data_IF_889463263825
#
_entry.id   IF_889463263825
#
_cell.length_a   1.000
_cell.length_b   1.000
_cell.length_c   1.000
_cell.angle_alpha   90.00
_cell.angle_beta   90.00
_cell.angle_gamma   90.00
#
_symmetry.space_group_name_H-M   'P 1'
#
loop_
_entity.id
_entity.type
_entity.pdbx_description
1 polymer ?
#
# COMPACT_ATOMS: atom_id res chain seq x y z
N UNK A 1 -14.32 -41.22 21.03
CA UNK A 1 -13.64 -40.63 21.06
C UNK A 1 -13.43 -39.29 20.07
N UNK A 2 -13.51 -38.17 20.07
CA UNK A 2 -12.67 -37.44 21.94
C UNK A 2 -13.80 -36.33 21.89
N UNK A 3 -13.89 -35.84 23.28
CA UNK A 3 -14.79 -35.38 24.06
C UNK A 3 -14.42 -33.80 24.07
N UNK A 4 -15.10 -32.61 23.74
CA UNK A 4 -15.17 -30.86 24.23
C UNK A 4 -13.75 -30.51 24.38
N UNK A 5 -13.26 -29.46 23.95
CA UNK A 5 -13.22 -28.27 24.66
C UNK A 5 -13.15 -27.01 23.68
N UNK A 6 -14.47 -26.23 24.04
CA UNK A 6 -14.94 -24.77 23.76
C UNK A 6 -15.23 -24.39 25.07
N UNK A 7 -14.55 -23.44 26.35
CA UNK A 7 -15.05 -22.83 27.03
C UNK A 7 -16.42 -21.61 27.05
N UNK A 8 -17.30 -21.71 27.67
CA UNK A 8 -17.83 -20.61 27.44
C UNK A 8 -17.39 -19.56 27.98
N UNK A 9 -16.96 -18.35 27.78
CA UNK A 9 -17.07 -17.29 28.38
C UNK A 9 -17.95 -16.43 28.53
N UNK A 10 -18.22 -16.29 29.99
CA UNK A 10 -18.95 -16.03 31.12
C UNK A 10 -18.48 -14.41 31.38
N UNK A 11 -18.53 -13.38 30.16
CA UNK A 11 -18.42 -11.78 30.23
C UNK A 11 -19.55 -11.40 31.33
N UNK A 12 -19.64 -11.20 31.84
CA UNK A 12 -19.93 -10.45 33.17
C UNK A 12 -19.44 -9.32 33.12
N UNK A 13 -19.47 -8.35 32.32
CA UNK A 13 -18.63 -6.88 32.64
C UNK A 13 -19.58 -6.31 33.98
N UNK A 14 -18.82 -6.26 34.63
CA UNK A 14 -19.47 -4.53 36.07
C UNK A 14 -19.67 -3.89 35.46
N UNK A 15 -20.32 -3.25 34.64
CA UNK A 15 -20.55 -2.32 34.06
C UNK A 15 -22.46 -2.07 33.71
N UNK A 16 -23.22 -1.71 34.85
CA UNK A 16 -24.47 -0.57 35.11
C UNK A 16 -25.43 -0.94 33.77
N UNK A 17 -26.43 -0.83 34.16
CA UNK A 17 -27.56 0.31 34.22
C UNK A 17 -28.44 0.36 35.45
N UNK A 18 -28.31 1.66 35.73
CA UNK A 18 -29.39 1.96 36.61
C UNK A 18 -30.51 1.56 36.45
N UNK A 19 -31.77 1.47 37.57
CA UNK A 19 -32.85 2.50 38.09
C UNK A 19 -33.96 1.69 37.21
N UNK A 20 -35.12 0.49 37.85
CA UNK A 20 -36.13 0.44 37.10
C UNK A 20 -36.98 -0.54 38.06
N UNK A 21 -37.17 -0.40 38.85
CA UNK A 21 -37.90 -0.84 40.09
C UNK A 21 -38.93 -1.98 39.39
N UNK A 22 -39.52 -3.33 40.40
CA UNK A 22 -40.59 -3.62 40.97
C UNK A 22 -40.57 -5.19 41.76
N UNK A 23 -41.35 -5.40 42.64
CA UNK A 23 -41.88 -6.78 42.94
C UNK A 23 -41.65 -7.13 44.12
N UNK A 24 -42.29 -6.94 45.28
CA UNK A 24 -42.39 -7.05 46.74
C UNK A 24 -42.85 -8.59 46.65
N UNK A 25 -42.27 -9.86 47.90
CA UNK A 25 -42.99 -10.16 48.61
C UNK A 25 -43.43 -11.82 48.23
N UNK A 26 -43.17 -12.76 48.98
CA UNK A 26 -43.74 -14.00 49.46
C UNK A 26 -42.70 -15.36 49.43
N UNK A 27 -42.90 -15.44 51.13
CA UNK A 27 -43.31 -17.11 51.28
C UNK A 27 -42.86 -18.72 51.25
N UNK A 28 -42.31 -19.55 51.73
CA UNK A 28 -41.74 -19.80 53.22
C UNK A 28 -42.10 -20.94 53.39
N UNK A 29 -40.95 -21.96 53.83
CA UNK A 29 -41.08 -23.02 54.87
C UNK A 29 -39.72 -23.73 54.26
N UNK A 30 -39.33 -24.86 55.28
CA UNK A 30 -39.59 -25.65 56.84
C UNK A 30 -38.69 -25.94 56.85
N UNK A 31 -38.72 -26.16 58.57
CA UNK A 31 -37.28 -26.48 59.65
C UNK A 31 -37.37 -28.06 59.56
N UNK A 32 -36.52 -28.91 60.24
CA UNK A 32 -36.89 -29.68 61.11
C UNK A 32 -36.11 -29.67 62.95
N UNK A 33 -37.17 -29.69 63.86
CA UNK A 33 -36.80 -29.26 64.96
C UNK A 33 -35.69 -30.64 65.78
N UNK A 34 -35.33 -30.24 67.02
CA UNK A 34 -34.85 -31.32 67.65
C UNK A 34 -33.76 -31.11 69.33
N UNK A 35 -34.52 -30.05 69.99
CA UNK A 35 -33.94 -30.25 71.42
C UNK A 35 -32.44 -29.81 71.85
N UNK A 36 -32.85 -28.60 72.87
CA UNK A 36 -32.75 -28.93 74.02
C UNK A 36 -31.38 -28.74 74.97
N UNK A 37 -31.36 -28.01 75.75
CA UNK A 37 -30.45 -27.36 77.30
C UNK A 37 -29.17 -26.88 76.77
N UNK A 38 -29.30 -26.54 77.95
CA UNK A 38 -28.31 -24.83 78.27
C UNK A 38 -27.27 -24.93 78.82
N UNK A 39 -26.37 -23.30 79.23
CA UNK A 39 -25.04 -23.27 79.09
C UNK A 39 -24.14 -23.85 80.03
N UNK A 40 -22.79 -23.65 79.73
CA UNK A 40 -21.36 -23.88 80.67
C UNK A 40 -20.79 -22.82 79.91
N UNK A 41 -19.95 -22.07 80.85
CA UNK A 41 -19.30 -20.79 80.90
C UNK A 41 -17.82 -21.81 81.20
N UNK A 42 -16.60 -21.83 80.81
CA UNK A 42 -15.23 -22.03 81.24
C UNK A 42 -14.46 -21.51 80.65
N UNK A 43 -13.75 -20.52 80.85
CA UNK A 43 -12.22 -20.23 80.81
C UNK A 43 -11.54 -20.06 79.93
N UNK A 44 -10.66 -18.62 80.32
CA UNK A 44 -9.49 -18.40 80.10
C UNK A 44 -8.54 -19.24 79.61
N UNK A 45 -7.02 -18.69 79.36
CA UNK A 45 -5.57 -19.39 79.00
C UNK A 45 -5.28 -20.00 77.65
N UNK A 46 -4.66 -19.54 77.18
CA UNK A 46 -3.25 -19.50 76.58
C UNK A 46 -2.99 -18.33 75.97
N UNK A 47 -1.85 -17.03 76.24
CA UNK A 47 -1.31 -16.19 75.92
C UNK A 47 0.04 -16.51 75.91
N UNK A 48 0.87 -17.21 74.85
CA UNK A 48 1.95 -17.50 74.15
C UNK A 48 2.01 -17.25 72.79
N UNK A 49 1.53 -16.15 72.41
CA UNK A 49 2.36 -15.61 71.26
C UNK A 49 2.33 -14.32 70.94
N UNK A 50 3.59 -13.56 70.08
CA UNK A 50 4.05 -12.69 70.52
C UNK A 50 3.44 -11.38 70.22
N UNK A 51 2.75 -10.62 71.23
CA UNK A 51 2.11 -9.82 70.71
C UNK A 51 2.63 -8.69 70.62
N UNK A 52 2.56 -8.65 68.77
CA UNK A 52 3.18 -7.29 68.37
C UNK A 52 2.08 -5.97 68.99
N UNK A 53 3.13 -5.13 69.55
CA UNK A 53 2.23 -3.75 69.67
C UNK A 53 1.40 -3.34 68.67
N UNK A 54 0.21 -2.65 68.72
CA UNK A 54 -0.18 -1.91 67.73
C UNK A 54 0.12 -1.30 67.10
N UNK A 55 1.39 -0.33 67.64
CA UNK A 55 2.30 0.34 66.91
C UNK A 55 3.12 -0.23 66.36
N UNK A 56 3.39 -1.65 66.57
CA UNK A 56 4.77 -2.11 65.65
C UNK A 56 3.92 -2.81 64.63
N UNK A 57 2.36 -3.39 64.60
CA UNK A 57 1.97 -3.75 63.26
C UNK A 57 1.28 -2.23 62.42
N UNK A 58 1.39 -1.22 62.93
CA UNK A 58 0.91 0.04 62.24
C UNK A 58 2.08 0.22 61.40
N UNK A 59 3.70 0.17 62.15
CA UNK A 59 4.56 0.34 61.70
C UNK A 59 5.08 -0.34 60.04
N UNK A 60 4.99 -2.15 60.70
CA UNK A 60 5.09 -2.88 59.09
C UNK A 60 3.96 -2.69 58.10
N UNK A 61 2.62 -2.14 58.70
CA UNK A 61 1.78 -1.76 57.67
C UNK A 61 2.11 -0.37 56.58
N UNK A 62 3.02 0.47 57.24
CA UNK A 62 2.97 1.58 56.88
C UNK A 62 4.17 1.28 56.08
N UNK A 63 4.98 0.75 56.81
CA UNK A 63 6.62 0.40 55.57
C UNK A 63 6.29 -0.69 54.26
N UNK A 64 4.84 -1.76 54.69
CA UNK A 64 4.62 -2.39 53.49
C UNK A 64 3.73 -1.42 52.45
N UNK A 65 3.09 -0.57 52.74
CA UNK A 65 2.15 0.06 52.05
C UNK A 65 2.99 1.33 51.29
N UNK A 66 4.03 1.43 52.02
CA UNK A 66 5.30 2.91 51.26
C UNK A 66 5.77 1.79 49.95
N UNK A 67 6.19 0.45 50.45
CA UNK A 67 6.96 -0.24 49.55
C UNK A 67 6.12 -0.75 48.27
N UNK A 68 4.80 -0.79 48.39
CA UNK A 68 3.41 -1.32 47.42
C UNK A 68 3.10 0.31 46.88
N UNK A 69 3.10 1.92 47.39
CA UNK A 69 2.95 2.58 46.62
C UNK A 69 4.32 2.79 46.03
N UNK A 70 5.63 3.15 46.01
CA UNK A 70 6.73 2.74 45.54
C UNK A 70 6.76 1.92 44.10
N UNK A 71 6.57 0.89 44.57
CA UNK A 71 6.32 0.03 43.42
C UNK A 71 5.50 0.45 42.39
N UNK A 72 4.44 0.81 42.67
CA UNK A 72 3.29 1.31 42.14
C UNK A 72 3.54 2.52 41.12
N UNK A 73 4.74 3.75 41.78
CA UNK A 73 4.84 4.66 41.28
C UNK A 73 5.89 4.39 40.24
N UNK A 74 6.82 3.62 40.42
CA UNK A 74 8.07 2.99 39.21
C UNK A 74 7.16 2.65 37.61
N UNK A 75 5.98 1.24 38.42
CA UNK A 75 4.99 0.48 37.19
C UNK A 75 4.55 1.54 36.67
N UNK A 76 4.22 2.71 36.75
CA UNK A 76 2.87 3.99 36.46
C UNK A 76 4.28 5.05 35.68
N UNK A 77 5.44 5.28 36.09
CA UNK A 77 6.39 6.00 35.19
C UNK A 77 6.80 5.45 34.02
N UNK A 78 7.35 3.87 34.04
CA UNK A 78 7.80 2.96 33.58
C UNK A 78 6.59 3.09 32.31
N UNK A 79 5.08 2.71 32.25
CA UNK A 79 4.04 2.71 31.79
C UNK A 79 3.99 4.07 30.90
N UNK A 80 4.62 5.35 31.04
CA UNK A 80 4.54 6.26 30.51
C UNK A 80 5.22 6.87 29.80
N UNK A 81 7.00 6.32 30.38
CA UNK A 81 8.06 6.75 29.22
C UNK A 81 7.88 5.17 28.28
N UNK A 82 7.13 4.39 28.69
CA UNK A 82 7.01 3.29 27.10
C UNK A 82 6.01 3.81 26.47
N UNK A 83 4.61 4.32 26.85
CA UNK A 83 3.92 4.87 25.75
C UNK A 83 4.40 6.02 25.25
N UNK A 84 5.25 7.21 25.82
CA UNK A 84 6.01 8.28 25.53
C UNK A 84 6.97 7.50 24.05
N UNK A 85 7.43 6.96 24.73
CA UNK A 85 8.71 6.30 23.08
C UNK A 85 7.82 5.95 22.28
N UNK A 86 6.48 5.02 22.39
CA UNK A 86 5.79 4.42 21.53
C UNK A 86 5.44 5.34 20.76
N UNK A 87 4.82 6.63 21.39
CA UNK A 87 4.49 8.16 20.75
C UNK A 87 5.15 8.53 20.03
N UNK A 88 6.68 9.02 20.61
CA UNK A 88 7.64 9.76 19.74
C UNK A 88 7.35 8.44 18.13
N UNK A 89 8.41 7.33 18.56
CA UNK A 89 8.52 6.49 17.84
C UNK A 89 7.31 6.43 16.19
N UNK A 90 6.12 6.49 16.91
CA UNK A 90 5.25 6.49 15.89
C UNK A 90 4.67 7.79 14.80
N UNK A 91 5.32 8.99 16.19
CA UNK A 91 5.04 9.89 15.11
C UNK A 91 6.65 10.37 13.99
N UNK A 92 7.83 10.15 14.52
CA UNK A 92 8.65 9.74 13.63
C UNK A 92 8.82 9.04 12.36
N UNK A 93 8.14 7.86 12.59
CA UNK A 93 8.22 7.00 11.39
C UNK A 93 6.94 7.64 10.52
N UNK A 94 5.98 8.11 11.39
CA UNK A 94 4.54 9.10 10.08
C UNK A 94 5.70 9.95 9.39
N UNK A 95 6.28 10.79 9.95
CA UNK A 95 7.27 11.91 9.72
C UNK A 95 7.92 11.51 8.53
N UNK A 96 8.92 10.58 8.87
CA UNK A 96 9.61 9.91 7.73
C UNK A 96 9.15 9.03 6.41
N UNK A 97 7.74 8.78 6.58
CA UNK A 97 7.32 7.72 5.40
C UNK A 97 6.58 8.82 5.14
N UNK A 98 6.52 9.97 5.19
CA UNK A 98 5.75 11.29 4.70
C UNK A 98 6.69 11.69 4.00
N UNK A 99 8.12 12.13 4.41
CA UNK A 99 9.06 12.94 4.14
C UNK A 99 9.69 11.79 2.70
N UNK A 100 9.73 10.21 3.00
CA UNK A 100 9.74 9.53 1.98
C UNK A 100 9.49 9.81 0.48
N UNK A 101 7.86 9.92 1.24
CA UNK A 101 6.97 9.91 -0.09
C UNK A 101 6.88 11.19 -1.06
N UNK A 102 7.50 12.49 -0.39
CA UNK A 102 7.30 13.75 -1.03
C UNK A 102 8.90 13.62 -1.39
N UNK A 103 9.93 12.62 -1.13
CA UNK A 103 11.28 12.46 -1.98
C UNK A 103 11.28 11.79 -2.87
N UNK A 104 9.88 11.12 -2.83
CA UNK A 104 10.25 9.76 -3.95
C UNK A 104 8.94 10.62 -5.29
N UNK A 105 8.11 11.43 -4.52
CA UNK A 105 7.11 12.65 -5.51
C UNK A 105 8.00 13.11 -6.62
N UNK A 106 8.96 14.23 -5.80
CA UNK A 106 10.09 15.12 -5.91
C UNK A 106 11.04 14.47 -6.77
N UNK A 107 11.76 13.28 -6.83
CA UNK A 107 12.81 12.46 -7.92
C UNK A 107 11.84 12.45 -8.68
N UNK A 108 10.77 11.60 -8.84
CA UNK A 108 9.60 10.78 -9.92
C UNK A 108 9.58 12.36 -10.94
N UNK A 109 9.01 13.49 -10.47
CA UNK A 109 9.05 14.55 -11.09
C UNK A 109 10.21 15.27 -11.68
N UNK A 110 11.70 15.26 -11.03
CA UNK A 110 12.74 15.66 -11.52
C UNK A 110 12.91 14.26 -13.00
N UNK A 111 13.06 13.12 -12.93
CA UNK A 111 13.23 12.49 -13.72
C UNK A 111 12.77 12.46 -14.97
N UNK A 112 10.99 13.07 -14.67
CA UNK A 112 10.03 13.21 -15.86
C UNK A 112 10.37 14.56 -17.25
N UNK A 113 11.19 15.87 -15.81
CA UNK A 113 11.70 16.76 -16.81
C UNK A 113 12.40 16.86 -16.72
N UNK A 114 13.64 15.78 -16.68
CA UNK A 114 14.76 15.34 -17.32
C UNK A 114 14.69 14.31 -18.72
N UNK A 115 13.81 13.68 -18.53
CA UNK A 115 13.23 12.90 -19.53
C UNK A 115 12.46 13.71 -20.66
N UNK A 116 11.49 14.42 -19.89
CA UNK A 116 11.06 15.72 -21.02
C UNK A 116 12.53 16.55 -21.85
N UNK A 117 12.87 17.13 -21.36
CA UNK A 117 14.71 17.59 -21.90
C UNK A 117 15.50 16.81 -22.60
N UNK A 118 15.64 15.71 -22.49
CA UNK A 118 16.04 15.07 -23.08
C UNK A 118 15.26 14.73 -24.71
N UNK A 119 14.32 14.16 -24.41
CA UNK A 119 13.12 14.31 -25.16
C UNK A 119 13.20 15.44 -26.38
N UNK A 120 13.24 16.97 -26.04
CA UNK A 120 13.48 17.82 -26.58
C UNK A 120 14.89 17.82 -27.04
N UNK A 121 15.69 17.49 -26.55
CA UNK A 121 17.52 17.58 -27.46
C UNK A 121 17.30 16.52 -28.49
N UNK A 122 16.81 15.00 -28.33
CA UNK A 122 16.87 14.06 -29.26
C UNK A 122 15.36 14.23 -30.51
N UNK A 123 14.68 15.01 -29.77
CA UNK A 123 14.07 15.52 -31.22
C UNK A 123 14.23 16.88 -32.17
N UNK A 124 15.22 17.51 -31.45
CA UNK A 124 15.91 18.38 -31.85
C UNK A 124 17.10 17.66 -32.98
N UNK A 125 18.17 17.14 -32.43
CA UNK A 125 18.76 16.23 -33.00
C UNK A 125 18.56 15.32 -34.03
N UNK A 126 17.21 14.73 -34.51
CA UNK A 126 16.52 14.03 -35.63
C UNK A 126 15.71 15.02 -36.56
N UNK A 127 15.83 16.16 -35.87
CA UNK A 127 14.90 17.32 -37.03
C UNK A 127 16.43 17.46 -37.77
N UNK A 128 17.12 18.15 -37.18
CA UNK A 128 18.58 18.31 -37.39
C UNK A 128 19.11 17.66 -38.69
N UNK A 129 18.87 16.26 -38.09
CA UNK A 129 19.40 15.14 -39.51
C UNK A 129 18.25 15.00 -40.48
N UNK A 130 17.07 15.64 -40.41
CA UNK A 130 16.04 16.48 -41.23
C UNK A 130 15.14 14.52 -41.39
N UNK A 131 15.07 13.93 -40.24
CA UNK A 131 14.22 12.69 -40.25
C UNK A 131 12.90 12.97 -39.50
N UNK A 132 11.78 12.61 -40.26
CA UNK A 132 10.88 12.46 -39.69
C UNK A 132 10.78 11.57 -38.33
N UNK A 133 9.97 12.22 -37.54
CA UNK A 133 9.81 11.79 -35.89
C UNK A 133 8.71 11.45 -35.14
N UNK A 134 7.99 11.23 -34.78
CA UNK A 134 6.67 10.39 -33.35
C UNK A 134 7.31 10.71 -31.91
N UNK A 135 6.09 10.90 -31.55
CA UNK A 135 6.00 11.20 -29.92
C UNK A 135 6.79 9.17 -29.16
N UNK A 136 6.17 8.39 -30.17
CA UNK A 136 6.36 7.11 -29.53
C UNK A 136 8.01 6.49 -29.76
N UNK A 137 8.29 6.96 -30.86
CA UNK A 137 10.17 6.73 -31.42
C UNK A 137 10.81 7.50 -30.63
N UNK A 138 10.59 8.92 -29.71
CA UNK A 138 11.25 9.42 -29.12
C UNK A 138 11.06 8.67 -27.64
N UNK A 139 10.24 8.06 -27.31
CA UNK A 139 10.00 7.23 -25.90
C UNK A 139 10.50 6.25 -25.81
N UNK A 140 10.97 5.48 -27.01
CA UNK A 140 12.08 4.65 -27.16
C UNK A 140 13.44 5.13 -26.96
N UNK A 141 13.71 6.10 -27.70
CA UNK A 141 15.00 6.36 -27.68
C UNK A 141 15.96 7.00 -26.40
N UNK A 142 15.33 7.86 -25.88
CA UNK A 142 15.11 8.77 -24.95
C UNK A 142 14.85 7.62 -23.38
N UNK A 143 16.55 7.10 -23.13
CA UNK A 143 16.81 6.93 -21.60
C UNK A 143 17.17 7.95 -20.89
N UNK A 144 17.17 7.46 -19.45
CA UNK A 144 17.72 8.56 -18.30
C UNK A 144 19.24 8.57 -18.18
N UNK A 145 19.58 8.23 -19.31
CA UNK A 145 21.24 8.54 -19.39
C UNK A 145 21.31 9.42 -20.52
N UNK A 146 22.08 10.67 -20.78
CA UNK A 146 22.03 11.08 -22.07
C UNK A 146 23.14 10.20 -23.08
N UNK A 147 23.97 9.82 -22.64
CA UNK A 147 24.90 9.21 -23.57
C UNK A 147 24.17 8.03 -24.40
N UNK A 148 23.25 7.56 -23.84
CA UNK A 148 22.51 6.32 -24.27
C UNK A 148 21.68 7.09 -25.29
N UNK A 149 21.36 7.82 -24.98
CA UNK A 149 20.07 9.26 -25.91
C UNK A 149 20.65 9.15 -27.36
N UNK A 150 21.78 10.01 -26.91
CA UNK A 150 23.06 9.99 -28.30
C UNK A 150 22.67 8.74 -29.07
N UNK A 151 23.79 8.37 -28.30
CA UNK A 151 23.82 7.04 -29.57
C UNK A 151 22.96 6.14 -29.90
N UNK A 152 21.50 6.19 -29.29
CA UNK A 152 20.33 5.67 -29.97
C UNK A 152 20.25 6.31 -30.99
N UNK A 153 20.08 7.58 -30.93
CA UNK A 153 19.76 8.84 -31.73
C UNK A 153 20.82 8.74 -32.99
N UNK A 154 21.97 8.44 -33.08
CA UNK A 154 23.22 8.21 -33.96
C UNK A 154 23.08 7.05 -34.56
N UNK A 155 22.11 5.59 -34.23
CA UNK A 155 21.93 5.06 -35.06
C UNK A 155 20.94 4.88 -35.63
N UNK A 156 19.66 5.17 -34.99
CA UNK A 156 18.42 5.62 -36.25
C UNK A 156 19.24 6.49 -37.39
N UNK A 157 19.76 7.76 -37.23
CA UNK A 157 20.63 8.41 -38.22
C UNK A 157 20.48 7.76 -39.41
N UNK A 158 22.23 6.57 -39.07
CA UNK A 158 22.94 5.85 -39.78
C UNK A 158 21.47 4.88 -40.60
N UNK A 159 20.45 4.17 -40.00
CA UNK A 159 19.69 3.67 -40.64
C UNK A 159 19.00 4.44 -41.47
N UNK A 160 18.09 5.48 -40.99
CA UNK A 160 17.76 6.22 -42.17
C UNK A 160 18.73 6.71 -43.78
N UNK A 161 19.66 6.67 -43.14
CA UNK A 161 20.56 7.06 -43.99
C UNK A 161 21.12 6.02 -45.23
N UNK A 162 21.08 4.82 -44.60
CA UNK A 162 21.06 3.44 -44.94
C UNK A 162 19.72 3.34 -46.12
N UNK A 163 18.52 3.32 -45.69
CA UNK A 163 17.06 3.18 -45.92
C UNK A 163 17.22 4.12 -47.42
N UNK A 164 17.99 5.47 -47.00
CA UNK A 164 17.64 6.42 -48.51
C UNK A 164 18.30 5.97 -49.20
N UNK A 165 19.79 5.74 -49.06
CA UNK A 165 20.48 4.95 -50.22
C UNK A 165 20.01 3.56 -50.82
N UNK A 166 19.70 2.83 -50.15
CA UNK A 166 19.11 1.69 -50.65
C UNK A 166 17.26 2.12 -51.50
N UNK A 167 16.72 2.99 -51.04
CA UNK A 167 15.57 3.70 -51.89
C UNK A 167 16.31 4.59 -52.68
N UNK A 168 17.27 5.18 -53.18
CA UNK A 168 17.71 6.22 -53.95
C UNK A 168 18.43 4.90 -54.82
N UNK A 169 18.78 3.73 -54.88
CA UNK A 169 18.95 2.63 -56.00
C UNK A 169 17.70 2.06 -56.28
N UNK A 170 16.55 2.28 -55.87
CA UNK A 170 15.74 1.94 -56.93
C UNK A 170 15.88 2.72 -58.38
N UNK A 171 15.98 2.61 -59.45
CA UNK A 171 16.05 3.03 -60.60
C UNK A 171 14.87 4.15 -60.97
N UNK A 172 14.77 5.38 -61.32
CA UNK A 172 13.19 6.20 -61.01
C UNK A 172 12.58 5.24 -62.57
N UNK A 173 11.36 5.06 -62.34
CA UNK A 173 10.62 4.58 -63.44
C UNK A 173 11.20 5.29 -64.87
N UNK A 174 11.23 4.41 -65.85
CA UNK A 174 11.86 5.00 -66.87
C UNK A 174 11.08 6.74 -67.25
N UNK A 175 12.17 7.35 -67.57
CA UNK A 175 11.42 8.63 -68.13
C UNK A 175 10.74 8.44 -69.40
N UNK A 176 9.49 8.51 -69.24
CA UNK A 176 8.65 7.95 -70.63
C UNK A 176 8.10 6.79 -69.89
N UNK A 177 6.53 6.92 -69.73
CA UNK A 177 5.86 5.93 -70.02
C UNK A 177 6.01 5.25 -71.13
N UNK A 178 6.60 4.28 -71.63
CA UNK A 178 6.94 3.86 -73.28
C UNK A 178 5.68 2.92 -73.03
N UNK A 179 4.75 3.32 -73.48
CA UNK A 179 3.67 2.03 -74.13
C UNK A 179 4.23 1.47 -75.01
N UNK A 180 4.97 0.33 -74.97
CA UNK A 180 4.96 0.01 -75.84
C UNK A 180 3.84 -1.15 -76.16
N UNK A 181 2.85 -0.01 -77.39
CA UNK A 181 1.73 -0.86 -77.98
C UNK A 181 2.33 -1.67 -78.97
N UNK A 182 1.70 -2.87 -78.19
CA UNK A 182 1.56 -4.16 -78.87
C UNK A 182 1.29 -3.84 -80.17
N UNK A 183 1.81 -4.20 -81.36
CA UNK A 183 1.49 -4.15 -82.77
C UNK A 183 0.07 -4.45 -83.28
N UNK A 184 -0.29 -5.01 -82.25
CA UNK A 184 -1.54 -6.00 -82.59
C UNK A 184 -3.29 -5.42 -82.44
N UNK A 185 -2.66 -4.22 -82.13
CA UNK A 185 -4.18 -3.68 -81.95
C UNK A 185 -4.34 -2.34 -82.36
N UNK A 186 -3.58 -1.68 -83.17
CA UNK A 186 -4.26 -1.26 -84.15
C UNK A 186 -5.19 -1.33 -84.93
N UNK A 187 -6.43 -2.01 -84.78
CA UNK A 187 -7.77 -1.92 -85.26
C UNK A 187 -8.26 -0.39 -85.57
N UNK A 188 -8.47 0.24 -86.55
CA UNK A 188 -8.64 1.71 -86.70
C UNK A 188 -10.45 1.62 -86.35
N UNK A 189 -11.02 2.34 -85.63
CA UNK A 189 -12.44 2.52 -84.95
C UNK A 189 -12.93 2.52 -86.03
N UNK A 190 -12.30 2.75 -87.78
CA UNK A 190 -13.82 2.37 -88.85
C UNK A 190 -13.85 0.71 -88.83
N UNK A 191 -12.70 -0.01 -88.61
CA UNK A 191 -12.66 -1.24 -88.97
C UNK A 191 -14.06 -2.27 -87.38
N UNK A 192 -13.82 -1.20 -86.51
CA UNK A 192 -13.99 -1.54 -85.11
C UNK A 192 -16.10 -1.68 -85.54
N UNK A 193 -15.89 -0.32 -86.11
CA UNK A 193 -17.56 -0.07 -86.26
C UNK A 193 -17.84 -1.06 -87.78
N UNK A 194 -17.30 -0.85 -88.30
CA UNK A 194 -17.76 -2.22 -89.64
C UNK A 194 -18.10 -3.77 -89.12
N UNK A 195 -17.19 -4.33 -88.20
CA UNK A 195 -17.59 -5.14 -87.62
C UNK A 195 -18.39 -5.79 -86.43
N UNK A 196 -18.87 -4.53 -86.00
CA UNK A 196 -20.43 -4.23 -85.39
C UNK A 196 -21.45 -3.98 -85.62
N UNK A 197 -21.51 -3.32 -87.36
CA UNK A 197 -22.57 -3.18 -87.85
C UNK A 197 -23.82 -4.40 -87.93
N UNK A 198 -24.64 -4.22 -87.52
CA UNK A 198 -25.77 -5.52 -87.57
C UNK A 198 -26.53 -5.47 -88.60
N UNK A 199 -26.34 -4.49 -89.33
CA UNK A 199 -27.22 -4.43 -90.64
C UNK A 199 -26.73 -3.85 -91.28
N UNK A 200 -26.77 -5.21 -92.56
CA UNK A 200 -25.60 -5.20 -93.68
C UNK A 200 -26.43 -4.03 -95.09
#
# INVERSE_FOLDING_TARGET
>A
MKKRLFMPMNLQFFSEPGDGGSGDEGQQGNLPAGSQETPTEAKEENNTGKTFSRDEVAKMIAAETNKAKAAWEKELEAKKEEAKKLAKMNAEEKLQHELEQKEAEIAELKRGQALSEMTKEASKMLTDANLPHDDDLLGLIVSDDADATKQAVAVITNFASLIKRENARQTPPNEGGQFTASKNTKETVAKLAAKNRIIK
#
